data_IF_587672715958
#
_entry.id   IF_587672715958
#
_cell.length_a   1.000
_cell.length_b   1.000
_cell.length_c   1.000
_cell.angle_alpha   90.00
_cell.angle_beta   90.00
_cell.angle_gamma   90.00
#
_symmetry.space_group_name_H-M   'P 1'
#
loop_
_entity.id
_entity.type
_entity.pdbx_description
1 polymer ?
#
# COMPACT_ATOMS: atom_id res chain seq x y z
N UNK A 1 37.30 -30.97 0.08
CA UNK A 1 35.42 -30.98 0.01
C UNK A 1 35.58 -29.17 0.84
N UNK A 2 35.32 -28.50 -0.38
CA UNK A 2 35.26 -26.95 0.13
C UNK A 2 33.69 -26.52 0.71
N UNK A 3 33.37 -26.66 1.91
CA UNK A 3 32.52 -26.44 2.92
C UNK A 3 31.76 -25.21 2.03
N UNK A 4 30.56 -25.62 1.41
CA UNK A 4 29.73 -24.61 0.57
C UNK A 4 28.88 -23.93 1.74
N UNK A 5 29.01 -22.35 2.49
CA UNK A 5 28.42 -22.09 3.11
C UNK A 5 26.99 -22.55 2.55
N UNK A 6 26.41 -22.99 2.70
CA UNK A 6 24.56 -22.85 2.49
C UNK A 6 24.00 -21.76 3.09
N UNK A 7 23.54 -21.01 2.46
CA UNK A 7 22.97 -19.38 1.97
C UNK A 7 21.69 -20.24 3.06
N UNK A 8 20.71 -18.93 3.90
CA UNK A 8 19.98 -19.11 4.65
C UNK A 8 18.30 -18.35 3.36
N UNK A 9 17.31 -19.57 3.15
CA UNK A 9 16.07 -19.15 2.67
C UNK A 9 15.89 -17.49 2.49
N UNK A 10 15.82 -17.11 1.66
CA UNK A 10 14.88 -15.35 1.44
C UNK A 10 13.78 -15.25 2.01
N UNK A 11 12.72 -16.37 2.05
CA UNK A 11 11.48 -16.45 2.74
C UNK A 11 11.47 -16.24 4.34
N UNK A 12 11.88 -18.10 4.74
CA UNK A 12 11.54 -18.62 6.02
C UNK A 12 13.48 -17.95 6.80
N UNK A 13 14.71 -18.15 6.49
CA UNK A 13 15.68 -17.90 7.19
C UNK A 13 16.23 -19.32 7.35
N UNK A 14 15.41 -20.35 6.97
CA UNK A 14 15.79 -21.65 7.50
C UNK A 14 17.17 -22.00 6.31
N UNK A 15 17.93 -23.18 6.57
CA UNK A 15 18.95 -23.91 5.71
C UNK A 15 18.75 -23.52 3.88
N UNK A 16 18.68 -23.26 2.99
CA UNK A 16 18.95 -22.95 1.64
C UNK A 16 19.33 -24.16 1.19
N UNK A 17 18.73 -24.86 0.16
CA UNK A 17 19.02 -26.20 -0.44
C UNK A 17 18.93 -25.77 -2.56
N UNK A 18 18.10 -24.66 -2.56
CA UNK A 18 18.12 -23.95 -3.73
C UNK A 18 18.93 -22.88 -3.86
N UNK A 19 19.41 -22.24 -5.10
CA UNK A 19 19.53 -20.82 -5.44
C UNK A 19 18.99 -20.05 -7.14
N UNK A 20 18.84 -19.31 -6.89
CA UNK A 20 18.09 -18.20 -7.96
C UNK A 20 18.90 -18.73 -9.07
N UNK A 21 18.49 -19.31 -10.65
CA UNK A 21 19.30 -19.66 -11.82
C UNK A 21 20.08 -18.52 -12.27
N UNK A 22 19.02 -17.68 -12.47
CA UNK A 22 19.20 -15.73 -12.75
C UNK A 22 19.96 -15.01 -12.35
N UNK A 23 19.87 -14.82 -11.40
CA UNK A 23 21.04 -13.99 -10.26
C UNK A 23 22.02 -14.29 -9.80
N UNK A 24 21.86 -15.79 -9.10
CA UNK A 24 22.44 -16.43 -8.37
C UNK A 24 22.77 -16.33 -6.91
N UNK A 25 22.09 -14.67 -6.82
CA UNK A 25 22.59 -14.19 -5.11
C UNK A 25 21.22 -14.37 -4.74
N UNK A 26 20.26 -15.00 -4.28
CA UNK A 26 19.25 -15.48 -4.17
C UNK A 26 18.88 -17.13 -3.38
N UNK A 27 18.52 -17.62 -2.15
CA UNK A 27 18.17 -19.02 -1.83
C UNK A 27 16.97 -19.23 -1.33
N UNK A 28 16.86 -20.41 -1.50
CA UNK A 28 15.61 -20.72 -0.96
C UNK A 28 15.61 -22.31 -0.24
N UNK A 29 15.06 -22.57 0.78
CA UNK A 29 15.13 -23.97 1.49
C UNK A 29 14.25 -25.24 0.20
N UNK A 30 13.40 -24.89 -0.55
CA UNK A 30 12.23 -25.62 -1.68
C UNK A 30 11.89 -25.11 -2.39
N UNK A 31 10.95 -25.94 -3.69
CA UNK A 31 10.83 -25.17 -4.71
C UNK A 31 9.46 -23.75 -4.70
N UNK A 32 8.64 -24.28 -3.66
CA UNK A 32 8.06 -23.57 -3.09
C UNK A 32 8.13 -21.91 -2.72
N UNK A 33 8.66 -22.06 -1.75
CA UNK A 33 9.33 -20.63 -1.48
C UNK A 33 10.35 -20.20 -2.73
N UNK A 34 10.88 -20.73 -3.62
CA UNK A 34 11.06 -20.01 -4.98
C UNK A 34 10.03 -19.46 -5.85
N UNK A 35 9.26 -20.28 -5.82
CA UNK A 35 7.92 -20.10 -6.82
C UNK A 35 7.07 -19.16 -5.95
N UNK A 36 6.97 -18.74 -4.71
CA UNK A 36 6.24 -17.60 -4.27
C UNK A 36 7.13 -16.73 -3.86
N UNK A 37 8.30 -16.70 -3.89
CA UNK A 37 9.09 -15.45 -4.09
C UNK A 37 9.08 -14.84 -5.64
N UNK A 38 9.02 -15.79 -6.45
CA UNK A 38 9.16 -15.33 -8.14
C UNK A 38 7.69 -15.50 -8.57
N UNK A 39 6.54 -14.71 -8.21
CA UNK A 39 5.01 -14.60 -8.58
C UNK A 39 4.86 -13.65 -7.90
N UNK A 40 5.36 -13.98 -6.46
CA UNK A 40 5.66 -12.19 -5.72
C UNK A 40 6.16 -11.25 -6.49
N UNK A 41 7.38 -10.83 -6.42
CA UNK A 41 8.67 -9.83 -7.37
C UNK A 41 9.75 -10.11 -7.16
N UNK A 42 10.09 -11.70 -6.95
CA UNK A 42 11.68 -11.83 -7.56
C UNK A 42 11.69 -11.47 -8.80
N UNK A 43 11.03 -11.99 -9.53
CA UNK A 43 10.86 -12.07 -11.10
C UNK A 43 11.22 -10.46 -11.66
N UNK A 44 10.59 -9.18 -10.86
CA UNK A 44 10.89 -7.77 -11.21
C UNK A 44 12.08 -7.31 -10.51
N UNK A 45 12.56 -7.77 -8.89
CA UNK A 45 13.61 -7.40 -8.57
C UNK A 45 15.21 -8.45 -8.98
N UNK A 46 14.93 -9.28 -9.73
CA UNK A 46 15.99 -10.41 -9.67
C UNK A 46 17.33 -9.72 -10.23
N UNK A 47 17.34 -8.90 -11.69
CA UNK A 47 17.85 -8.45 -12.31
C UNK A 47 18.96 -7.20 -11.42
N UNK A 48 17.86 -6.21 -10.25
CA UNK A 48 18.18 -5.50 -9.67
C UNK A 48 19.09 -5.72 -8.56
N UNK A 49 19.27 -6.64 -7.89
CA UNK A 49 19.90 -7.44 -7.00
C UNK A 49 21.33 -7.64 -7.36
N UNK A 50 21.44 -7.96 -8.09
CA UNK A 50 22.95 -8.30 -8.43
C UNK A 50 23.69 -7.45 -8.14
N UNK A 51 23.58 -5.89 -8.83
CA UNK A 51 24.29 -4.75 -8.40
C UNK A 51 24.27 -4.45 -6.79
N UNK A 52 23.17 -4.52 -6.10
CA UNK A 52 23.26 -4.55 -4.69
C UNK A 52 23.64 -5.50 -4.00
N UNK A 53 23.82 -6.89 -4.04
CA UNK A 53 24.35 -7.79 -3.43
C UNK A 53 25.87 -7.88 -4.00
N UNK A 54 26.61 -7.90 -4.87
CA UNK A 54 27.76 -7.90 -5.28
C UNK A 54 28.75 -7.28 -4.30
N UNK A 55 29.52 -8.13 -3.79
CA UNK A 55 31.08 -8.04 -2.73
C UNK A 55 32.16 -6.99 -4.00
N UNK A 56 32.32 -5.61 -3.74
CA UNK A 56 33.50 -5.05 -4.65
C UNK A 56 34.44 -4.89 -3.84
N UNK A 57 35.54 -4.97 -4.94
CA UNK A 57 37.30 -4.92 -4.24
C UNK A 57 37.54 -3.91 -3.28
N UNK A 58 38.29 -3.60 -2.66
CA UNK A 58 38.67 -2.87 -1.60
C UNK A 58 39.35 -1.95 -1.48
N UNK A 59 40.04 -1.76 -2.86
CA UNK A 59 41.11 -0.74 -3.29
C UNK A 59 40.75 0.39 -4.75
N UNK A 60 39.56 1.73 -3.50
CA UNK A 60 38.71 2.24 -4.25
C UNK A 60 39.27 4.13 -3.72
N UNK A 61 39.17 4.76 -4.37
CA UNK A 61 39.20 6.42 -3.66
C UNK A 61 38.26 6.92 -2.84
N UNK A 62 38.49 7.85 -2.26
CA UNK A 62 37.04 8.38 -1.21
C UNK A 62 36.23 8.57 -1.44
N UNK A 63 36.30 9.36 -2.71
CA UNK A 63 35.19 10.34 -3.37
C UNK A 63 34.39 9.11 -4.03
N UNK A 64 34.92 8.05 -5.00
CA UNK A 64 34.52 7.31 -5.40
C UNK A 64 33.41 6.13 -4.52
N UNK A 65 34.37 5.90 -3.18
CA UNK A 65 33.32 5.00 -2.10
C UNK A 65 32.37 5.67 -1.63
N UNK A 66 32.06 7.12 -1.80
CA UNK A 66 31.10 7.97 -1.31
C UNK A 66 30.16 7.75 -2.51
N UNK A 67 30.34 7.85 -3.79
CA UNK A 67 29.50 8.18 -4.77
C UNK A 67 28.56 6.63 -5.17
N UNK A 68 29.53 5.53 -4.78
CA UNK A 68 28.74 4.34 -4.65
C UNK A 68 28.02 4.08 -3.67
N UNK A 69 28.46 4.22 -2.86
CA UNK A 69 27.61 4.21 -1.50
C UNK A 69 26.00 4.75 -1.65
N UNK A 70 26.17 6.03 -1.96
CA UNK A 70 24.83 6.57 -2.45
C UNK A 70 24.00 6.40 -3.64
N UNK A 71 24.63 5.47 -4.89
CA UNK A 71 24.24 4.90 -6.05
C UNK A 71 23.76 3.53 -5.08
N UNK A 72 24.15 2.95 -4.14
CA UNK A 72 23.70 1.63 -3.35
C UNK A 72 22.05 1.99 -2.91
N UNK A 73 22.06 3.46 -1.90
CA UNK A 73 21.22 3.39 -1.42
C UNK A 73 20.25 4.05 -2.43
N UNK A 74 20.38 5.10 -3.46
CA UNK A 74 19.02 4.77 -4.29
C UNK A 74 18.54 3.70 -5.05
N UNK A 75 19.23 2.15 -5.39
CA UNK A 75 18.87 1.43 -5.60
C UNK A 75 17.97 0.67 -4.43
N UNK A 76 18.45 0.96 -3.27
CA UNK A 76 17.84 -0.13 -2.31
C UNK A 76 16.36 0.77 -1.94
N UNK A 77 16.37 2.13 -2.01
CA UNK A 77 15.47 2.76 -2.12
C UNK A 77 14.13 2.73 -3.21
N UNK A 78 14.79 2.28 -4.91
CA UNK A 78 14.02 2.34 -5.49
C UNK A 78 13.45 0.63 -5.75
N UNK A 79 14.08 -0.27 -4.84
CA UNK A 79 13.63 -2.02 -4.86
C UNK A 79 12.45 -1.51 -3.43
N UNK A 80 12.63 -1.05 -2.37
CA UNK A 80 11.84 -0.89 -1.21
C UNK A 80 10.38 -0.06 -1.68
N UNK A 81 10.76 1.10 -2.47
CA UNK A 81 9.35 1.42 -3.23
C UNK A 81 8.35 0.50 -4.14
N UNK A 82 9.33 -0.33 -5.40
CA UNK A 82 8.70 -1.44 -5.70
C UNK A 82 7.70 -2.64 -5.01
N UNK A 83 8.68 -2.86 -3.90
CA UNK A 83 8.41 -4.60 -3.28
C UNK A 83 7.02 -3.73 -2.51
N UNK A 84 6.81 -2.95 -1.86
CA UNK A 84 6.26 -1.96 -1.56
C UNK A 84 4.93 -1.82 -2.26
N UNK A 85 4.73 -1.32 -3.05
CA UNK A 85 3.57 -0.99 -4.28
C UNK A 85 3.40 -2.55 -4.85
N UNK A 86 3.95 -3.52 -4.94
CA UNK A 86 3.88 -4.67 -5.48
C UNK A 86 2.73 -5.43 -4.31
N UNK A 87 3.41 -5.20 -2.71
CA UNK A 87 2.64 -5.60 -2.09
C UNK A 87 1.49 -4.85 -1.36
N UNK A 88 0.90 -3.79 -1.89
CA UNK A 88 -0.43 -2.90 -1.52
C UNK A 88 -0.92 -3.43 -2.43
N UNK A 89 -0.43 -3.51 -3.89
CA UNK A 89 -1.44 -3.95 -5.11
C UNK A 89 -1.74 -5.56 -5.28
N UNK A 90 -1.15 -6.43 -4.18
CA UNK A 90 -1.69 -7.46 -3.67
C UNK A 90 -2.88 -7.95 -3.15
N UNK A 91 -2.64 -6.71 -1.36
CA UNK A 91 -3.23 -6.88 -0.92
C UNK A 91 -4.95 -6.11 -1.27
N UNK A 92 -4.91 -5.52 -1.68
CA UNK A 92 -6.12 -4.61 -2.64
C UNK A 92 -7.05 -5.93 -3.85
N UNK A 93 -5.78 -6.48 -4.32
CA UNK A 93 -6.43 -7.57 -5.14
C UNK A 93 -6.96 -9.09 -4.01
N UNK A 94 -6.95 -8.96 -3.27
CA UNK A 94 -7.48 -10.30 -2.22
C UNK A 94 -6.53 -11.29 -2.29
N UNK A 95 -5.11 -11.04 -2.75
CA UNK A 95 -4.17 -11.86 -2.80
C UNK A 95 -2.83 -11.69 -1.68
N UNK A 96 -3.75 -11.97 -0.69
CA UNK A 96 -2.91 -12.03 0.59
C UNK A 96 -1.84 -12.70 0.35
N UNK A 97 -2.08 -14.13 0.50
CA UNK A 97 -0.61 -14.90 0.19
C UNK A 97 0.66 -14.76 -0.45
N UNK A 98 0.08 -13.66 -1.65
CA UNK A 98 1.47 -13.53 -2.86
C UNK A 98 1.76 -11.98 -2.17
N UNK A 99 1.24 -11.28 -1.55
CA UNK A 99 1.81 -9.69 -0.82
C UNK A 99 2.99 -10.29 0.17
N UNK A 100 2.92 -11.17 0.96
CA UNK A 100 4.57 -11.75 2.20
C UNK A 100 5.43 -12.05 1.46
N UNK A 101 6.13 -12.48 0.65
CA UNK A 101 7.38 -12.38 0.17
C UNK A 101 7.65 -10.94 -0.82
N UNK A 102 6.94 -9.74 -1.25
CA UNK A 102 7.20 -8.54 -1.39
C UNK A 102 7.36 -7.57 -0.18
N UNK A 103 6.15 -7.93 0.80
CA UNK A 103 6.33 -7.14 1.86
C UNK A 103 7.60 -7.20 3.13
N UNK A 104 8.12 -8.60 3.00
CA UNK A 104 9.17 -9.11 3.51
C UNK A 104 10.74 -8.63 2.69
N UNK A 105 10.09 -8.13 1.41
CA UNK A 105 11.59 -7.61 0.29
C UNK A 105 11.64 -6.33 1.11
N UNK A 106 10.38 -5.26 1.09
CA UNK A 106 10.33 -4.21 1.19
C UNK A 106 11.29 -4.00 3.19
N UNK A 107 10.61 -4.82 4.07
CA UNK A 107 10.98 -4.61 5.35
C UNK A 107 12.48 -5.24 5.47
N UNK A 108 13.17 -5.70 4.45
CA UNK A 108 14.91 -5.87 4.62
C UNK A 108 15.04 -4.90 3.94
N UNK A 109 14.95 -4.44 2.74
CA UNK A 109 15.68 -3.27 2.32
C UNK A 109 15.65 -2.23 3.17
N UNK A 110 14.44 -1.88 3.68
CA UNK A 110 14.50 -1.28 4.78
C UNK A 110 15.34 -0.68 5.80
N UNK A 111 15.05 -2.05 6.59
CA UNK A 111 16.11 -2.16 7.66
C UNK A 111 17.78 -2.27 7.15
N UNK A 112 18.07 -2.29 6.27
CA UNK A 112 19.40 -2.29 5.50
C UNK A 112 19.75 -0.69 5.60
N UNK A 113 18.60 -0.08 4.74
CA UNK A 113 18.84 1.56 4.57
C UNK A 113 18.62 2.61 5.27
N UNK A 114 17.80 2.12 6.03
CA UNK A 114 17.70 2.85 7.48
C UNK A 114 17.93 2.79 8.32
N UNK A 115 17.86 1.38 9.21
CA UNK A 115 18.37 0.45 10.29
C UNK A 115 16.84 0.21 11.32
N UNK A 116 17.27 -0.85 12.10
CA UNK A 116 16.12 -1.95 12.48
C UNK A 116 15.40 -1.03 13.54
N UNK A 117 15.75 0.32 14.24
CA UNK A 117 14.46 1.49 14.68
C UNK A 117 14.42 2.15 14.07
N UNK A 118 14.59 2.30 13.33
CA UNK A 118 13.67 3.64 12.30
C UNK A 118 12.18 3.22 12.07
N UNK A 119 11.70 5.05 12.08
CA UNK A 119 10.39 4.87 11.80
C UNK A 119 9.97 4.17 10.81
N UNK A 120 10.80 4.17 9.19
CA UNK A 120 10.33 4.27 7.67
C UNK A 120 10.38 2.88 7.72
N UNK A 121 10.27 1.84 8.68
CA UNK A 121 10.03 0.56 8.35
C UNK A 121 8.70 -0.03 8.74
N UNK A 122 7.85 1.11 9.56
CA UNK A 122 6.61 1.09 9.70
C UNK A 122 5.54 0.74 8.60
N UNK A 123 5.81 1.23 7.11
CA UNK A 123 4.71 0.94 6.39
C UNK A 123 5.25 -0.62 5.97
N UNK A 124 6.36 -0.71 5.95
CA UNK A 124 6.64 -2.49 5.46
C UNK A 124 5.83 -3.72 6.50
N UNK A 125 6.33 -3.56 8.06
CA UNK A 125 5.61 -4.08 8.69
C UNK A 125 3.79 -4.12 8.85
N UNK A 126 3.18 -2.89 8.47
CA UNK A 126 1.68 -2.73 8.63
C UNK A 126 1.81 -3.62 7.11
N UNK A 127 2.42 -3.48 6.16
CA UNK A 127 1.94 -4.36 4.86
C UNK A 127 2.37 -6.01 5.13
N UNK A 128 2.94 -6.00 6.13
CA UNK A 128 3.21 -7.33 6.49
C UNK A 128 1.97 -7.75 7.41
N UNK A 129 1.40 -6.79 8.34
CA UNK A 129 0.54 -7.61 9.27
C UNK A 129 -1.03 -7.52 8.86
N UNK A 130 -1.29 -6.98 7.43
CA UNK A 130 -2.52 -6.53 6.44
C UNK A 130 -2.31 -7.60 5.73
N UNK A 131 -1.73 -8.49 5.21
CA UNK A 131 -1.24 -9.46 4.27
C UNK A 131 -1.39 -10.82 5.33
N UNK A 132 -0.88 -11.08 6.40
CA UNK A 132 -1.37 -11.78 7.38
C UNK A 132 -2.62 -11.76 7.97
N UNK A 133 -3.21 -10.69 8.15
CA UNK A 133 -5.04 -10.52 8.30
C UNK A 133 -5.37 -11.31 7.26
N UNK A 134 -5.71 -11.10 6.52
CA UNK A 134 -5.90 -11.59 5.05
C UNK A 134 -5.49 -12.83 4.49
N UNK A 135 -4.76 -13.12 5.09
CA UNK A 135 -4.36 -14.96 5.23
C UNK A 135 -5.13 -15.62 6.44
N UNK A 136 -5.61 -14.85 7.49
CA UNK A 136 -6.26 -15.79 8.55
C UNK A 136 -5.26 -15.76 9.81
N UNK A 137 -3.89 -15.37 9.55
CA UNK A 137 -2.71 -15.55 10.80
C UNK A 137 -2.99 -14.28 11.75
N UNK A 138 -3.42 -14.30 12.28
CA UNK A 138 -3.93 -12.94 13.91
C UNK A 138 -2.71 -13.15 14.15
N UNK A 139 -2.28 -14.20 15.20
CA UNK A 139 -1.08 -14.12 15.76
C UNK A 139 0.29 -13.34 15.31
N UNK A 140 0.98 -13.89 13.86
CA UNK A 140 1.89 -12.95 13.19
C UNK A 140 1.42 -11.57 12.66
N UNK A 141 0.27 -11.24 12.18
CA UNK A 141 -0.18 -10.01 11.85
C UNK A 141 0.21 -9.23 13.32
N UNK A 142 -0.70 -9.62 14.54
CA UNK A 142 -0.15 -9.09 15.86
C UNK A 142 1.59 -9.01 16.45
N UNK A 143 2.00 -10.14 15.70
CA UNK A 143 3.78 -9.71 15.86
C UNK A 143 4.33 -8.74 15.08
N UNK A 144 3.67 -8.57 14.11
CA UNK A 144 4.19 -7.25 13.53
C UNK A 144 3.81 -6.03 13.87
N UNK A 145 2.47 -6.04 14.06
CA UNK A 145 2.03 -4.51 14.41
C UNK A 145 2.58 -4.33 15.80
N UNK A 146 3.12 -5.04 17.22
CA UNK A 146 3.75 -4.84 17.86
C UNK A 146 5.25 -4.57 17.62
N UNK A 147 5.51 -4.63 16.87
CA UNK A 147 6.98 -4.09 16.38
C UNK A 147 6.80 -2.40 15.83
N UNK A 148 6.01 -2.59 14.86
CA UNK A 148 5.31 -0.95 14.21
C UNK A 148 5.16 -0.28 15.51
N UNK A 149 4.11 -0.45 16.43
CA UNK A 149 3.87 0.37 17.44
C UNK A 149 4.94 0.63 18.39
N UNK A 150 5.83 -0.31 18.41
CA UNK A 150 7.03 -0.37 19.37
C UNK A 150 8.07 0.60 18.87
N UNK A 151 8.08 0.88 17.36
CA UNK A 151 8.70 1.71 16.07
C UNK A 151 8.25 3.02 17.24
N UNK A 152 6.97 3.31 16.26
CA UNK A 152 6.09 4.59 16.73
C UNK A 152 6.34 5.18 18.32
N UNK A 153 6.42 3.98 19.19
CA UNK A 153 6.30 4.66 20.88
C UNK A 153 7.43 5.48 20.90
N UNK A 154 8.44 4.58 20.05
CA UNK A 154 9.99 5.15 20.63
C UNK A 154 10.44 6.34 19.30
N UNK A 155 9.45 7.08 18.80
CA UNK A 155 10.00 7.70 17.64
C UNK A 155 9.69 9.07 18.09
N UNK A 156 10.28 10.39 18.56
CA UNK A 156 9.81 11.12 19.13
C UNK A 156 8.82 11.95 18.75
N UNK A 157 8.06 13.06 18.87
CA UNK A 157 7.07 13.22 17.64
C UNK A 157 6.59 12.93 16.26
N UNK A 158 6.56 11.42 16.59
CA UNK A 158 6.37 10.69 15.40
C UNK A 158 5.38 11.33 14.66
N UNK A 159 5.53 11.42 13.52
CA UNK A 159 4.20 12.10 12.19
C UNK A 159 2.78 10.99 12.35
N UNK A 160 1.67 12.09 12.57
CA UNK A 160 0.29 11.54 12.63
C UNK A 160 0.63 10.73 11.56
N UNK A 161 0.98 10.84 10.08
CA UNK A 161 1.09 9.91 8.69
C UNK A 161 1.30 8.57 9.16
N UNK A 162 2.20 8.20 10.29
CA UNK A 162 2.18 6.52 10.54
C UNK A 162 1.36 6.20 11.94
N UNK A 163 1.19 6.99 12.93
CA UNK A 163 0.44 6.65 13.32
C UNK A 163 -1.33 6.61 13.70
N UNK A 164 -1.65 6.76 12.23
CA UNK A 164 -2.87 6.92 12.01
C UNK A 164 -3.43 5.01 11.40
N UNK A 165 -1.96 5.18 10.35
CA UNK A 165 -2.08 3.63 9.67
C UNK A 165 -1.72 3.07 10.55
N UNK A 166 -1.24 3.03 11.41
CA UNK A 166 -0.79 1.69 12.83
C UNK A 166 -2.33 1.53 13.56
N UNK A 167 -3.09 2.77 13.86
CA UNK A 167 -4.57 2.57 14.27
C UNK A 167 -5.08 1.74 13.37
N UNK A 168 -5.58 2.35 12.04
CA UNK A 168 -6.39 1.23 10.99
C UNK A 168 -5.60 -0.27 11.19
N UNK A 169 -4.92 -0.42 11.33
CA UNK A 169 -4.27 -1.63 10.93
C UNK A 169 -4.02 -2.74 11.89
N UNK A 170 -4.47 -1.59 13.31
CA UNK A 170 -4.82 -2.63 14.60
C UNK A 170 -6.58 -2.48 14.76
N UNK A 171 -7.21 -1.51 14.55
CA UNK A 171 -8.53 -1.87 13.53
C UNK A 171 -9.08 -2.96 13.14
N UNK A 172 -8.29 -3.07 11.82
CA UNK A 172 -8.56 -4.16 11.06
C UNK A 172 -8.18 -5.40 11.71
N UNK A 173 -7.16 -6.16 12.49
CA UNK A 173 -6.80 -7.30 13.36
C UNK A 173 -7.73 -7.17 14.12
N UNK A 174 -8.48 -6.63 15.15
CA UNK A 174 -9.69 -6.73 16.25
C UNK A 174 -11.35 -7.20 15.33
N UNK A 175 -11.38 -6.27 13.89
CA UNK A 175 -11.92 -7.17 13.18
C UNK A 175 -12.07 -8.14 12.83
N UNK A 176 -11.06 -8.99 12.60
CA UNK A 176 -10.68 -10.20 12.33
C UNK A 176 -10.85 -10.87 13.37
N UNK A 177 -10.15 -10.27 14.34
CA UNK A 177 -10.48 -11.18 15.75
C UNK A 177 -11.68 -11.32 16.49
N UNK A 178 -12.92 -10.77 15.90
CA UNK A 178 -14.04 -10.26 16.50
C UNK A 178 -13.86 -9.28 17.46
N UNK A 179 -12.94 -8.68 18.07
CA UNK A 179 -13.22 -7.99 19.22
C UNK A 179 -13.80 -6.40 18.76
N UNK A 180 -15.11 -6.11 18.11
CA UNK A 180 -15.06 -4.68 17.58
C UNK A 180 -15.41 -3.81 18.80
N UNK A 181 -15.14 -3.79 19.56
CA UNK A 181 -14.86 -2.69 20.80
C UNK A 181 -13.59 -2.14 20.73
N UNK A 182 -12.82 -3.24 20.82
CA UNK A 182 -11.31 -2.28 20.51
C UNK A 182 -11.04 -2.38 18.89
N UNK A 183 -11.73 -2.85 18.05
CA UNK A 183 -11.76 -2.14 16.64
C UNK A 183 -12.42 -0.83 16.68
N UNK A 184 -13.44 -0.44 16.68
CA UNK A 184 -13.44 0.62 17.08
C UNK A 184 -12.96 1.94 17.82
N UNK A 185 -12.36 1.44 19.04
CA UNK A 185 -11.55 2.25 19.60
C UNK A 185 -10.19 2.45 18.57
N UNK A 186 -9.89 1.67 17.79
CA UNK A 186 -8.87 1.97 16.95
C UNK A 186 -8.72 2.73 15.85
N UNK A 187 -10.21 2.55 15.16
CA UNK A 187 -10.63 3.02 14.01
C UNK A 187 -10.95 4.80 14.70
N UNK A 188 -11.72 5.02 15.53
CA UNK A 188 -11.60 6.32 15.96
C UNK A 188 -10.29 6.95 15.76
N UNK A 189 -9.61 6.29 16.39
CA UNK A 189 -8.02 6.90 16.29
C UNK A 189 -7.56 7.28 15.29
N UNK A 190 -7.64 6.09 14.11
CA UNK A 190 -7.23 6.27 12.83
C UNK A 190 -7.58 7.47 12.00
N UNK A 191 -9.12 7.97 12.25
CA UNK A 191 -10.04 9.26 11.97
C UNK A 191 -9.85 10.35 12.27
N UNK A 192 -9.34 10.14 13.65
CA UNK A 192 -9.06 11.51 14.19
C UNK A 192 -7.54 12.13 13.88
N UNK A 193 -6.61 11.15 13.76
CA UNK A 193 -5.10 11.12 13.67
C UNK A 193 -5.27 11.51 12.19
N UNK A 194 -5.84 10.80 11.12
CA UNK A 194 -5.79 11.26 9.83
C UNK A 194 -6.38 12.62 9.68
N UNK A 195 -7.39 12.90 10.34
CA UNK A 195 -8.26 14.11 9.88
C UNK A 195 -7.44 15.06 10.53
N UNK A 196 -6.93 15.42 11.31
CA UNK A 196 -5.56 16.29 12.13
C UNK A 196 -4.53 16.47 11.43
N UNK A 197 -4.06 15.25 10.46
CA UNK A 197 -2.94 15.72 9.38
C UNK A 197 -2.91 15.51 8.49
N UNK A 198 -4.22 15.14 7.85
CA UNK A 198 -4.29 16.06 5.83
C UNK A 198 -5.96 16.52 6.12
N UNK A 199 -6.79 16.77 7.20
CA UNK A 199 -7.70 17.77 6.98
C UNK A 199 -9.34 16.58 6.85
N UNK A 200 -9.99 16.91 7.58
CA UNK A 200 -11.49 16.52 7.82
C UNK A 200 -12.01 15.45 6.52
N UNK A 201 -11.43 16.13 5.44
CA UNK A 201 -12.50 15.67 3.95
C UNK A 201 -11.06 14.63 3.33
N UNK A 202 -9.97 14.55 3.76
CA UNK A 202 -9.07 13.82 3.25
C UNK A 202 -9.23 12.48 2.74
N UNK A 203 -8.96 11.58 1.36
CA UNK A 203 -8.61 10.56 1.23
C UNK A 203 -8.17 9.74 1.98
N UNK A 204 -7.21 9.82 3.20
CA UNK A 204 -6.25 9.41 4.13
C UNK A 204 -6.94 8.83 5.48
N UNK A 205 -7.97 10.26 5.38
CA UNK A 205 -9.57 9.85 6.39
C UNK A 205 -10.51 8.84 6.11
N UNK A 206 -10.57 8.57 4.68
CA UNK A 206 -11.84 7.79 4.53
C UNK A 206 -11.10 6.29 4.81
N UNK A 207 -10.42 5.93 4.89
CA UNK A 207 -10.21 4.34 4.48
C UNK A 207 -11.11 3.93 6.63
N UNK A 208 -10.59 4.85 7.49
CA UNK A 208 -10.92 4.67 8.84
C UNK A 208 -12.43 4.39 8.98
N UNK A 209 -13.13 5.36 8.38
CA UNK A 209 -14.59 5.66 8.45
C UNK A 209 -15.56 4.33 7.54
N UNK A 210 -14.95 3.71 6.39
CA UNK A 210 -15.08 2.81 5.61
C UNK A 210 -15.02 1.28 6.58
N UNK A 211 -13.89 1.53 7.54
CA UNK A 211 -13.90 0.27 8.11
C UNK A 211 -14.60 0.05 9.19
N UNK A 212 -14.72 1.59 9.83
CA UNK A 212 -15.74 1.34 10.83
C UNK A 212 -16.90 1.20 10.70
N UNK A 213 -17.54 1.81 8.80
CA UNK A 213 -19.08 1.12 8.76
C UNK A 213 -18.96 0.05 8.32
N UNK A 214 -18.18 -0.78 8.39
CA UNK A 214 -18.07 -2.26 7.95
C UNK A 214 -18.25 -2.74 9.05
N UNK A 215 -17.75 -2.55 10.64
CA UNK A 215 -17.79 -2.71 11.76
C UNK A 215 -18.94 -2.73 12.08
N UNK A 216 -20.30 -1.33 12.28
CA UNK A 216 -21.15 -1.19 12.37
C UNK A 216 -22.45 -1.94 11.25
N UNK A 217 -22.38 -2.13 10.33
CA UNK A 217 -22.89 -3.08 9.16
C UNK A 217 -22.91 -4.31 9.81
N UNK A 218 -21.69 -5.09 10.31
CA UNK A 218 -21.69 -6.46 10.77
C UNK A 218 -22.34 -6.48 12.25
N UNK A 219 -22.69 -5.46 12.91
CA UNK A 219 -23.66 -5.27 14.14
C UNK A 219 -24.74 -4.77 13.79
N UNK A 220 -25.04 -4.95 13.34
CA UNK A 220 -26.75 -4.31 12.13
C UNK A 220 -26.71 -3.40 12.42
N UNK A 221 -26.15 -2.13 12.59
CA UNK A 221 -26.48 -0.84 12.86
C UNK A 221 -26.34 0.21 11.61
N UNK A 222 -27.46 -0.31 11.07
CA UNK A 222 -27.38 -0.19 9.22
C UNK A 222 -27.81 1.73 9.50
N UNK A 223 -28.28 2.44 10.04
CA UNK A 223 -28.32 3.70 10.19
C UNK A 223 -26.73 4.41 10.28
N UNK A 224 -26.24 3.86 11.36
CA UNK A 224 -24.70 4.25 11.73
C UNK A 224 -23.46 3.90 10.19
N UNK A 225 -23.90 2.39 9.93
CA UNK A 225 -23.30 2.34 8.81
C UNK A 225 -22.89 2.97 7.28
N UNK A 226 -24.55 3.15 7.21
CA UNK A 226 -24.88 4.41 6.03
C UNK A 226 -24.23 5.76 6.31
N UNK A 227 -24.82 5.97 7.33
CA UNK A 227 -24.20 7.68 7.41
C UNK A 227 -22.34 7.41 7.28
N UNK A 228 -21.92 6.33 7.89
CA UNK A 228 -20.64 6.23 7.26
C UNK A 228 -20.02 6.38 6.05
N UNK A 229 -21.05 5.10 5.50
CA UNK A 229 -20.90 5.21 3.79
C UNK A 229 -20.82 6.32 3.02
N UNK A 230 -21.72 6.94 3.18
CA UNK A 230 -22.63 8.22 2.87
C UNK A 230 -20.99 8.88 2.83
N UNK A 231 -20.53 9.43 3.90
CA UNK A 231 -19.12 10.29 4.42
C UNK A 231 -18.03 9.71 3.65
N UNK A 232 -17.78 8.42 3.43
CA UNK A 232 -16.86 8.19 2.55
C UNK A 232 -16.84 8.46 1.34
N UNK A 233 -18.30 7.86 0.53
CA UNK A 233 -18.52 8.13 -0.72
C UNK A 233 -18.01 9.51 -0.70
N UNK A 234 -18.52 10.59 -0.30
CA UNK A 234 -18.47 11.95 -0.58
C UNK A 234 -17.00 12.72 -0.43
N UNK A 235 -16.27 12.25 -0.03
CA UNK A 235 -14.54 12.46 0.87
C UNK A 235 -14.10 11.79 -0.76
N UNK A 236 -14.30 10.93 -1.42
CA UNK A 236 -13.98 9.94 -2.71
C UNK A 236 -14.89 11.27 -3.32
N UNK A 237 -15.66 11.18 -3.60
CA UNK A 237 -16.72 12.16 -4.68
C UNK A 237 -15.81 13.18 -5.03
N UNK A 238 -15.99 14.18 -3.86
CA UNK A 238 -15.34 15.39 -3.83
C UNK A 238 -13.61 15.65 -4.44
N UNK A 239 -13.20 14.76 -3.79
CA UNK A 239 -11.48 14.17 -4.27
C UNK A 239 -11.25 14.20 -5.78
N UNK A 240 -12.30 13.26 -6.24
CA UNK A 240 -12.20 12.59 -7.89
C UNK A 240 -13.15 14.04 -8.82
N UNK A 241 -13.76 14.89 -8.38
CA UNK A 241 -14.37 15.99 -9.04
C UNK A 241 -13.16 16.74 -9.08
N UNK A 242 -12.04 17.23 -8.48
CA UNK A 242 -10.81 18.08 -8.51
C UNK A 242 -10.39 17.26 -9.48
N UNK A 243 -9.58 16.50 -9.41
CA UNK A 243 -8.38 15.22 -10.01
C UNK A 243 -9.33 15.69 -11.43
N UNK A 244 -10.62 15.35 -11.77
CA UNK A 244 -11.01 15.46 -13.24
C UNK A 244 -11.15 16.59 -13.71
N UNK A 245 -11.63 17.72 -12.92
CA UNK A 245 -11.86 19.00 -13.45
C UNK A 245 -9.46 19.30 -13.81
N UNK A 246 -8.72 18.79 -12.69
CA UNK A 246 -7.77 19.65 -13.14
C UNK A 246 -7.01 18.50 -14.44
N UNK A 247 -7.71 17.48 -14.48
CA UNK A 247 -7.15 16.79 -15.87
C UNK A 247 -7.43 17.63 -16.97
N UNK A 248 -8.70 18.10 -17.22
CA UNK A 248 -9.73 18.31 -17.87
C UNK A 248 -8.72 20.01 -18.35
N UNK A 249 -8.13 20.54 -17.32
CA UNK A 249 -7.65 21.95 -17.32
C UNK A 249 -6.17 21.57 -18.07
N UNK A 250 -5.65 20.69 -17.97
CA UNK A 250 -4.02 19.92 -18.34
C UNK A 250 -4.45 19.78 -19.81
N UNK A 251 -5.71 18.87 -20.00
CA UNK A 251 -5.59 18.75 -21.46
C UNK A 251 -6.30 20.08 -22.52
N UNK A 252 -6.53 21.29 -21.76
CA UNK A 252 -7.01 22.04 -22.39
C UNK A 252 -5.66 23.16 -22.97
N UNK A 253 -4.73 23.05 -22.13
CA UNK A 253 -3.47 24.16 -21.58
C UNK A 253 -2.53 23.01 -22.63
N UNK A 254 -2.65 22.00 -22.89
CA UNK A 254 -1.95 21.39 -23.82
C UNK A 254 -2.21 21.50 -25.68
N UNK A 255 -3.48 21.35 -25.27
CA UNK A 255 -4.49 21.94 -26.87
C UNK A 255 -4.39 22.86 -27.55
N UNK A 256 -3.76 24.46 -26.11
CA UNK A 256 -3.82 25.57 -26.53
C UNK A 256 -2.61 25.73 -26.67
N UNK A 257 -1.12 25.05 -26.68
CA UNK A 257 0.14 24.88 -27.06
C UNK A 257 0.60 24.45 -28.37
N UNK A 258 1.33 25.59 -29.17
CA UNK A 258 2.10 25.25 -30.54
C UNK A 258 2.84 24.49 -30.14
N UNK A 259 3.03 23.31 -31.32
CA UNK A 259 3.48 22.42 -31.52
C UNK A 259 5.20 22.94 -31.45
N UNK A 260 5.80 24.37 -31.56
CA UNK A 260 6.41 24.98 -31.99
C UNK A 260 7.02 25.99 -30.46
N UNK A 261 6.80 25.56 -29.82
CA UNK A 261 7.72 26.37 -28.39
C UNK A 261 8.52 25.42 -27.40
N UNK A 262 9.34 25.05 -27.42
CA UNK A 262 10.62 24.22 -26.85
C UNK A 262 10.16 23.53 -25.50
N UNK A 263 10.37 22.31 -25.20
CA UNK A 263 10.13 21.64 -24.27
C UNK A 263 10.48 22.32 -22.70
N UNK A 264 9.21 23.18 -22.48
CA UNK A 264 9.52 23.26 -20.45
C UNK A 264 7.96 21.81 -20.16
N UNK A 265 8.75 20.81 -19.63
CA UNK A 265 8.04 19.75 -18.56
C UNK A 265 7.22 20.61 -18.24
N UNK A 266 5.67 20.30 -18.39
CA UNK A 266 4.88 20.29 -17.53
C UNK A 266 5.21 19.82 -16.46
N UNK A 267 5.66 20.33 -15.23
CA UNK A 267 5.61 19.54 -14.00
C UNK A 267 4.16 18.91 -14.10
N UNK A 268 4.06 17.55 -14.18
CA UNK A 268 2.96 17.55 -13.64
C UNK A 268 2.79 17.07 -12.36
N UNK A 269 1.84 18.23 -11.20
CA UNK A 269 1.96 18.22 -10.20
C UNK A 269 1.65 17.34 -9.22
N UNK A 270 2.26 17.29 -8.07
CA UNK A 270 1.54 16.72 -6.61
C UNK A 270 0.26 15.86 -6.91
N UNK A 271 -0.84 16.31 -7.38
CA UNK A 271 -2.08 16.42 -7.79
C UNK A 271 -2.62 15.22 -8.63
N UNK A 272 -1.63 14.87 -9.38
CA UNK A 272 -2.37 13.49 -9.92
C UNK A 272 -2.68 12.31 -8.64
N UNK A 273 -3.44 11.58 -9.34
CA UNK A 273 -3.85 10.85 -8.19
C UNK A 273 -3.09 9.22 -8.17
N UNK A 274 -2.48 9.09 -7.40
CA UNK A 274 -1.63 7.46 -6.92
C UNK A 274 -2.69 6.17 -7.32
N UNK A 275 -1.41 5.42 -7.86
CA UNK A 275 -1.89 3.78 -8.52
C UNK A 275 -2.63 3.19 -7.00
N UNK A 276 -2.34 3.31 -5.82
CA UNK A 276 -2.69 3.40 -4.48
C UNK A 276 -3.63 3.69 -4.35
N UNK A 277 -3.83 4.97 -4.21
CA UNK A 277 -5.19 5.75 -4.39
C UNK A 277 -6.47 5.26 -5.06
N UNK A 278 -6.06 5.10 -6.73
CA UNK A 278 -6.80 4.36 -7.65
C UNK A 278 -7.22 3.31 -7.00
N UNK A 279 -6.19 1.92 -6.75
CA UNK A 279 -6.77 0.66 -6.18
C UNK A 279 -7.57 0.80 -4.54
N UNK A 280 -6.93 1.60 -4.15
CA UNK A 280 -8.16 1.45 -2.71
C UNK A 280 -9.62 2.35 -2.97
N UNK A 281 -9.66 3.24 -3.86
CA UNK A 281 -10.97 4.04 -4.45
C UNK A 281 -12.21 3.11 -5.47
N UNK A 282 -11.59 2.07 -5.85
CA UNK A 282 -12.11 0.58 -6.63
C UNK A 282 -12.22 0.30 -5.29
N UNK A 283 -11.68 -0.24 -4.37
CA UNK A 283 -11.79 -1.30 -3.50
C UNK A 283 -13.36 -0.95 -2.97
N UNK A 284 -12.61 0.51 -2.32
CA UNK A 284 -14.11 1.01 -1.01
C UNK A 284 -15.42 1.23 -1.95
N UNK A 285 -15.14 1.67 -3.41
CA UNK A 285 -16.27 2.36 -3.92
C UNK A 285 -17.51 1.04 -4.77
N UNK A 286 -16.78 0.38 -4.55
CA UNK A 286 -17.53 -1.07 -4.92
C UNK A 286 -18.06 -1.59 -4.06
N UNK A 287 -17.50 -1.74 -3.34
CA UNK A 287 -17.92 -2.73 -2.00
C UNK A 287 -18.79 -1.61 -1.29
N UNK A 288 -19.15 -0.40 -1.69
CA UNK A 288 -19.85 0.52 -0.81
C UNK A 288 -21.20 0.26 -1.83
N UNK A 289 -20.85 0.16 -3.32
CA UNK A 289 -22.21 -0.17 -4.38
C UNK A 289 -23.02 -1.51 -3.88
N UNK A 290 -21.86 -2.74 -3.55
CA UNK A 290 -22.59 -4.18 -3.75
C UNK A 290 -23.56 -4.39 -2.45
N UNK A 291 -23.04 -3.48 -1.09
CA UNK A 291 -23.97 -3.25 0.18
C UNK A 291 -25.00 -2.73 -0.52
N UNK A 292 -24.67 -1.40 -0.80
CA UNK A 292 -26.45 -0.70 -1.16
C UNK A 292 -27.33 -1.39 -1.99
N UNK A 293 -26.48 -2.17 -3.02
CA UNK A 293 -27.28 -2.73 -4.17
C UNK A 293 -28.50 -3.99 -3.32
N UNK A 294 -27.89 -4.16 -2.16
CA UNK A 294 -28.63 -5.66 -1.64
C UNK A 294 -29.32 -4.99 -0.32
N UNK A 295 -29.45 -3.53 0.09
CA UNK A 295 -30.25 -3.41 1.14
C UNK A 295 -31.68 -3.16 0.83
N UNK A 296 -32.65 -4.08 1.79
CA UNK A 296 -33.83 -3.78 1.76
C UNK A 296 -35.12 -2.70 1.20
N UNK A 297 -33.87 -1.10 1.81
CA UNK A 297 -34.36 0.05 1.61
C UNK A 297 -33.81 0.82 0.53
N UNK A 298 -33.73 0.91 -0.17
CA UNK A 298 -33.23 1.47 -1.54
C UNK A 298 -33.17 2.92 -1.45
N UNK A 299 -32.17 3.73 -1.62
CA UNK A 299 -31.46 4.97 -1.54
C UNK A 299 -31.45 5.41 -2.80
N UNK A 300 -32.21 5.69 -3.80
CA UNK A 300 -31.36 5.89 -5.18
C UNK A 300 -30.19 7.42 -5.32
N UNK A 301 -30.32 8.45 -4.31
CA UNK A 301 -30.03 9.11 -4.53
C UNK A 301 -28.47 9.08 -3.99
N UNK A 302 -27.86 8.40 -2.99
CA UNK A 302 -26.67 7.75 -2.91
C UNK A 302 -26.09 6.98 -3.51
N UNK A 303 -27.04 5.77 -3.92
CA UNK A 303 -26.58 5.13 -4.78
C UNK A 303 -26.33 6.08 -6.48
N UNK A 304 -26.94 7.46 -6.50
CA UNK A 304 -26.29 7.60 -7.51
C UNK A 304 -25.35 8.13 -7.77
N UNK A 305 -24.91 8.58 -6.28
CA UNK A 305 -23.57 9.34 -6.03
C UNK A 305 -21.95 8.09 -6.04
N UNK A 306 -22.49 7.35 -5.69
CA UNK A 306 -21.36 6.06 -5.67
C UNK A 306 -21.02 5.65 -7.26
N UNK A 307 -22.10 5.76 -7.50
CA UNK A 307 -21.87 5.65 -9.40
C UNK A 307 -21.09 6.70 -10.03
N UNK A 308 -21.60 7.52 -9.63
CA UNK A 308 -21.33 9.25 -10.07
C UNK A 308 -19.33 9.08 -9.94
N UNK A 309 -18.65 8.48 -8.76
CA UNK A 309 -18.00 8.61 -8.41
C UNK A 309 -17.25 7.51 -8.86
N UNK A 310 -17.48 6.23 -9.06
CA UNK A 310 -17.26 5.18 -10.01
C UNK A 310 -17.02 5.03 -11.33
N UNK A 311 -17.80 6.39 -11.73
CA UNK A 311 -18.02 6.86 -13.00
C UNK A 311 -16.29 7.83 -13.73
N UNK A 312 -15.99 8.31 -12.59
CA UNK A 312 -15.16 9.84 -12.62
C UNK A 312 -13.88 8.63 -12.60
N UNK A 313 -14.03 7.76 -11.60
CA UNK A 313 -12.95 7.34 -11.41
C UNK A 313 -12.53 6.01 -12.44
N UNK A 314 -13.33 5.56 -13.24
CA UNK A 314 -12.84 5.08 -14.19
C UNK A 314 -12.24 5.69 -15.26
N UNK A 315 -12.89 7.06 -15.82
CA UNK A 315 -12.46 8.08 -16.59
C UNK A 315 -11.07 8.56 -16.20
N UNK A 316 -10.77 8.80 -14.97
CA UNK A 316 -9.25 9.10 -14.58
C UNK A 316 -8.03 8.30 -15.11
N UNK A 317 -8.50 6.71 -14.96
CA UNK A 317 -7.88 5.30 -15.23
C UNK A 317 -7.42 5.37 -16.40
N UNK A 318 -8.61 5.48 -17.35
CA UNK A 318 -8.76 5.42 -18.99
C UNK A 318 -9.29 4.21 -19.10
N UNK A 319 -9.59 3.47 -18.25
CA UNK A 319 -10.26 2.57 -18.17
C UNK A 319 -11.68 2.83 -18.94
N UNK A 320 -11.92 3.31 -20.35
CA UNK A 320 -13.29 3.50 -20.71
C UNK A 320 -14.23 2.13 -20.76
N UNK A 321 -13.45 0.98 -20.51
CA UNK A 321 -14.69 -0.30 -20.66
C UNK A 321 -15.69 -0.32 -19.61
N UNK A 322 -15.27 0.24 -18.25
CA UNK A 322 -16.15 0.11 -17.13
C UNK A 322 -17.35 1.81 -17.45
N UNK A 323 -16.62 2.33 -17.98
CA UNK A 323 -17.49 3.68 -17.44
C UNK A 323 -18.88 3.43 -18.58
N UNK A 324 -18.86 3.06 -19.65
CA UNK A 324 -20.22 2.69 -20.27
C UNK A 324 -21.02 1.37 -19.38
N UNK A 325 -21.17 1.04 -17.95
CA UNK A 325 -21.87 0.14 -17.59
C UNK A 325 -21.96 0.88 -16.29
N UNK A 326 -21.49 2.06 -16.36
CA UNK A 326 -21.99 2.98 -14.76
C UNK A 326 -22.94 3.84 -14.98
N UNK A 327 -23.45 4.48 -16.28
CA UNK A 327 -23.99 5.40 -16.92
C UNK A 327 -25.95 4.66 -16.83
#
# INVERSE_FOLDING_TARGET
GTLERFGCCELCGATARLRCSRCRLTYYCDVDHQKADWVSIHEKICQLLIPVRTSLPSLTSEEERKHRVEQLVKRQKYIIDLTSSTAQKFIFDGKHKKALPAALHALRFSTKVYGSSSVQLVPAYLLLAEACIGVGNLQQASNYLSQAQWIVLRTPDCSGAFQHRLHRSLGLLYVADGNFNQALYHLANDIYLASSTFGLKSVEASGGYFHMANVFFHQNKMDIANSLYAEVTDIWHTFLVKSVQTQEQIHKLRAEKSPFTEDKEVEVGEDTMTEAQQAEAIQVLNAILDIREKEPKQQPGETARVLHALAMLYYLIMDLSKVSFTC
#
